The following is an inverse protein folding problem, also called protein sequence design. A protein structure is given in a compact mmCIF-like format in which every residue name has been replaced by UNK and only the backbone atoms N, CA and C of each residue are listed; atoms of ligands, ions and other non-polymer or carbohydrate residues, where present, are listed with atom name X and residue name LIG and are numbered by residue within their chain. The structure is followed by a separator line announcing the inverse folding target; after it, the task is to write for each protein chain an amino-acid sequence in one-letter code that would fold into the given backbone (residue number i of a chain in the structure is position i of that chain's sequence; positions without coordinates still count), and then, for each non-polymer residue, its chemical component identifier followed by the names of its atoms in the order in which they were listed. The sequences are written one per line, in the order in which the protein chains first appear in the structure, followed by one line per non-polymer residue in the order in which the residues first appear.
data_IF_313894346829
#
_entry.id   IF_313894346829
#
_cell.length_a   1.000
_cell.length_b   1.000
_cell.length_c   1.000
_cell.angle_alpha   90.00
_cell.angle_beta   90.00
_cell.angle_gamma   90.00
#
_symmetry.space_group_name_H-M   'P 1'
#
loop_
_entity.id
_entity.type
_entity.pdbx_description
1 polymer ?
#
# COMPACT_ATOMS: atom_id res chain seq x y z
N UNK A 1 -17.23 22.28 -11.44
CA UNK A 1 -18.21 21.82 -10.59
C UNK A 1 -17.66 20.59 -10.11
N UNK A 2 -17.94 19.95 -8.51
CA UNK A 2 -17.72 18.71 -8.78
C UNK A 2 -19.04 18.25 -8.09
N UNK A 3 -19.03 17.27 -8.14
CA UNK A 3 -20.56 16.44 -7.46
C UNK A 3 -20.19 15.11 -6.65
N UNK A 4 -21.51 14.88 -5.34
CA UNK A 4 -20.82 13.88 -4.84
C UNK A 4 -22.04 13.15 -4.81
N UNK A 5 -21.62 11.25 -4.96
CA UNK A 5 -22.51 10.47 -5.32
C UNK A 5 -22.43 8.99 -3.84
N UNK A 6 -23.58 8.96 -3.09
CA UNK A 6 -23.44 7.86 -1.96
C UNK A 6 -23.79 6.95 -2.55
N UNK A 7 -23.43 5.23 -2.80
CA UNK A 7 -23.82 4.25 -3.25
C UNK A 7 -23.94 3.20 -2.00
N UNK A 8 -25.71 3.13 -1.88
CA UNK A 8 -25.97 2.53 -0.79
C UNK A 8 -25.77 1.02 -0.41
N UNK A 9 -25.07 0.15 -1.71
CA UNK A 9 -24.90 -1.43 -0.88
C UNK A 9 -23.35 -1.37 -2.38
N UNK A 10 -22.35 -2.45 -1.74
CA UNK A 10 -21.73 -3.32 -2.60
C UNK A 10 -21.97 -3.79 -3.50
N UNK A 11 -21.48 -3.47 -4.73
CA UNK A 11 -21.81 -4.25 -6.39
C UNK A 11 -21.38 -3.47 -7.42
N UNK A 12 -21.74 -3.58 -8.55
CA UNK A 12 -21.53 -3.05 -9.90
C UNK A 12 -22.48 -2.00 -10.15
N UNK A 13 -22.10 -0.49 -10.49
CA UNK A 13 -23.14 0.48 -10.68
C UNK A 13 -22.65 1.00 -12.29
N UNK A 14 -23.30 0.45 -13.21
CA UNK A 14 -23.77 1.15 -14.44
C UNK A 14 -24.62 2.88 -14.35
N UNK A 15 -24.24 3.95 -14.79
CA UNK A 15 -24.33 5.22 -14.89
C UNK A 15 -24.70 5.61 -16.38
N UNK A 16 -24.98 6.75 -16.25
CA UNK A 16 -24.75 7.73 -17.42
C UNK A 16 -24.79 9.27 -17.17
N UNK A 17 -24.41 10.20 -17.98
CA UNK A 17 -24.15 11.07 -17.88
C UNK A 17 -25.10 12.21 -18.44
N UNK A 18 -26.02 12.70 -18.69
CA UNK A 18 -26.63 13.83 -19.26
C UNK A 18 -26.41 15.43 -19.47
N UNK A 19 -25.44 15.74 -20.23
CA UNK A 19 -25.34 17.12 -20.37
C UNK A 19 -25.84 17.53 -21.70
N UNK A 20 -25.48 16.95 -22.69
CA UNK A 20 -25.75 17.56 -24.26
C UNK A 20 -27.01 16.41 -24.51
N UNK A 21 -26.31 15.22 -24.41
CA UNK A 21 -26.84 13.31 -24.47
C UNK A 21 -26.37 12.57 -23.61
N UNK A 22 -27.45 11.67 -23.38
CA UNK A 22 -27.02 10.14 -22.71
C UNK A 22 -25.93 9.75 -23.14
N UNK A 23 -24.54 9.87 -22.60
CA UNK A 23 -23.75 8.88 -22.29
C UNK A 23 -23.06 8.16 -20.87
N UNK A 24 -22.93 6.74 -21.60
CA UNK A 24 -22.94 6.04 -20.60
C UNK A 24 -21.67 5.73 -20.29
N UNK A 25 -21.52 5.93 -19.16
CA UNK A 25 -19.87 5.88 -18.18
C UNK A 25 -19.67 4.25 -17.98
N UNK A 26 -18.05 3.97 -17.68
CA UNK A 26 -17.67 2.97 -17.12
C UNK A 26 -18.03 2.63 -15.99
N UNK A 27 -18.74 1.57 -15.60
CA UNK A 27 -18.84 0.85 -14.51
C UNK A 27 -18.48 1.25 -12.98
N UNK A 28 -19.20 1.63 -12.42
CA UNK A 28 -18.10 1.79 -10.70
C UNK A 28 -18.20 0.44 -9.98
N UNK A 29 -17.16 -0.45 -9.67
CA UNK A 29 -17.41 -1.08 -8.44
C UNK A 29 -16.90 -0.74 -6.95
N UNK A 30 -18.33 -0.92 -5.82
CA UNK A 30 -18.37 -0.55 -4.65
C UNK A 30 -18.00 -2.04 -4.21
N UNK A 31 -16.83 -1.87 -3.17
CA UNK A 31 -16.29 -2.90 -2.60
C UNK A 31 -17.16 -3.12 -1.02
N UNK A 32 -17.56 -4.27 -0.53
CA UNK A 32 -18.15 -4.56 0.63
C UNK A 32 -17.21 -3.64 1.50
N UNK A 33 -18.25 -2.98 2.70
CA UNK A 33 -17.65 -2.36 3.95
C UNK A 33 -16.74 -3.35 4.43
N UNK A 34 -15.22 -3.80 4.79
CA UNK A 34 -14.30 -3.86 5.10
C UNK A 34 -15.37 -4.56 6.83
N UNK A 35 -15.80 -5.76 6.59
CA UNK A 35 -16.40 -6.43 8.21
C UNK A 35 -14.74 -6.33 9.18
N UNK A 36 -15.13 -6.01 9.61
CA UNK A 36 -14.04 -5.24 11.09
C UNK A 36 -14.08 -6.64 11.59
N UNK A 37 -13.15 -7.23 11.33
CA UNK A 37 -13.07 -8.94 12.13
C UNK A 37 -12.72 -8.10 13.63
N UNK A 38 -13.95 -8.63 14.62
CA UNK A 38 -13.60 -8.11 16.00
C UNK A 38 -12.09 -8.06 16.31
N UNK A 39 -11.80 -7.57 16.99
CA UNK A 39 -10.23 -7.28 17.59
C UNK A 39 -10.29 -8.86 17.99
N UNK A 40 -9.09 -9.61 17.49
CA UNK A 40 -9.09 -11.26 18.04
C UNK A 40 -8.67 -10.73 19.13
N UNK A 41 -9.02 -11.04 20.52
CA UNK A 41 -8.22 -11.39 21.54
C UNK A 41 -7.03 -11.62 21.99
N UNK A 42 -6.17 -10.37 22.58
CA UNK A 42 -4.79 -11.23 22.31
C UNK A 42 -5.22 -12.53 23.32
N UNK A 43 -4.40 -13.40 22.80
CA UNK A 43 -4.45 -15.02 23.11
C UNK A 43 -3.12 -14.93 24.43
N UNK A 44 -3.08 -14.62 25.57
CA UNK A 44 -2.41 -14.82 26.85
C UNK A 44 -1.64 -15.96 26.78
N UNK A 45 -0.74 -16.05 25.33
CA UNK A 45 0.47 -17.02 25.43
C UNK A 45 1.25 -17.43 27.25
N UNK A 46 0.78 -18.03 27.85
CA UNK A 46 1.64 -17.97 28.92
C UNK A 46 2.51 -18.37 29.25
N UNK A 47 3.70 -17.25 28.82
CA UNK A 47 5.00 -17.77 28.74
C UNK A 47 5.62 -18.80 30.08
N UNK A 48 5.97 -19.89 29.71
CA UNK A 48 7.37 -20.34 30.45
C UNK A 48 8.09 -19.36 31.21
N UNK A 49 7.79 -19.20 32.14
CA UNK A 49 9.05 -18.94 33.06
C UNK A 49 10.18 -19.17 32.84
N UNK A 50 11.11 -18.77 32.23
CA UNK A 50 12.54 -18.77 31.61
C UNK A 50 13.46 -19.56 32.26
N UNK A 51 13.82 -20.50 32.40
CA UNK A 51 14.55 -21.43 33.63
C UNK A 51 15.54 -20.56 33.69
N UNK A 52 16.25 -19.39 33.06
CA UNK A 52 17.40 -18.55 32.76
C UNK A 52 16.66 -17.74 34.61
N UNK A 53 15.64 -17.36 34.72
CA UNK A 53 15.01 -16.48 35.75
C UNK A 53 15.57 -16.98 37.29
N UNK A 54 14.78 -18.46 37.63
CA UNK A 54 15.64 -19.44 38.81
C UNK A 54 16.95 -19.38 38.41
N UNK A 55 17.76 -19.92 37.51
CA UNK A 55 19.30 -19.64 37.80
C UNK A 55 19.56 -18.37 38.55
N UNK A 56 19.00 -17.14 37.61
CA UNK A 56 19.62 -16.35 38.53
C UNK A 56 19.44 -15.73 39.73
N UNK A 57 18.39 -15.90 40.31
CA UNK A 57 18.09 -16.23 41.72
C UNK A 57 18.94 -16.94 42.56
N UNK A 58 18.94 -18.19 42.04
CA UNK A 58 20.25 -18.85 42.42
C UNK A 58 21.62 -18.57 42.97
N UNK A 59 21.76 -18.21 42.27
CA UNK A 59 23.32 -17.19 41.50
C UNK A 59 23.72 -16.12 42.67
N UNK A 60 22.69 -15.45 43.02
CA UNK A 60 22.45 -14.31 43.78
C UNK A 60 22.73 -14.50 44.94
N UNK A 61 21.97 -15.65 45.18
CA UNK A 61 21.58 -15.95 46.95
C UNK A 61 22.93 -17.05 46.89
N UNK A 62 23.85 -17.58 46.39
CA UNK A 62 24.78 -17.82 46.20
C UNK A 62 26.11 -17.34 46.65
N UNK A 63 25.89 -15.66 45.89
CA UNK A 63 26.94 -14.89 46.37
C UNK A 63 26.86 -14.34 47.07
N UNK A 64 25.66 -13.89 47.78
CA UNK A 64 25.23 -13.13 48.87
C UNK A 64 25.96 -13.94 50.37
N UNK A 65 25.87 -15.55 50.46
CA UNK A 65 26.65 -15.81 51.62
C UNK A 65 27.88 -16.40 50.83
N UNK A 66 28.77 -16.69 50.03
CA UNK A 66 29.99 -16.34 49.29
C UNK A 66 30.19 -14.70 50.59
N UNK A 67 29.83 -13.73 50.16
CA UNK A 67 29.94 -12.17 50.28
C UNK A 67 30.36 -12.24 52.34
N UNK A 68 29.09 -12.91 52.46
CA UNK A 68 28.89 -12.56 54.02
C UNK A 68 29.93 -13.84 54.80
N UNK A 69 30.48 -14.82 54.67
CA UNK A 69 31.49 -15.83 55.13
C UNK A 69 33.00 -14.92 54.75
N UNK A 70 33.06 -14.30 53.62
CA UNK A 70 34.31 -13.58 52.90
C UNK A 70 34.25 -12.59 54.16
N UNK A 71 33.37 -11.86 54.82
CA UNK A 71 33.61 -10.61 55.50
C UNK A 71 33.81 -11.40 57.49
N UNK A 72 33.20 -12.34 57.75
CA UNK A 72 33.36 -12.95 58.88
C UNK A 72 34.68 -13.20 59.08
N UNK A 73 35.53 -13.84 57.81
CA UNK A 73 36.58 -14.69 57.85
C UNK A 73 37.87 -13.92 57.76
N UNK A 74 37.82 -12.64 57.45
CA UNK A 74 38.86 -11.54 57.03
C UNK A 74 40.04 -12.44 56.47
N UNK A 75 40.03 -13.15 55.59
CA UNK A 75 40.94 -13.97 54.70
C UNK A 75 41.33 -13.07 53.37
N UNK A 76 42.59 -12.87 53.00
CA UNK A 76 42.96 -12.11 51.79
C UNK A 76 42.60 -12.50 50.46
N UNK A 77 42.16 -14.31 50.50
CA UNK A 77 41.88 -15.09 49.24
C UNK A 77 40.45 -15.10 48.80
N UNK A 78 39.54 -14.81 50.01
CA UNK A 78 37.98 -14.37 49.54
C UNK A 78 37.89 -13.47 49.37
N UNK A 79 38.78 -12.43 49.10
CA UNK A 79 38.24 -11.14 48.76
C UNK A 79 39.21 -10.83 46.93
N UNK A 80 39.68 -11.81 46.69
CA UNK A 80 40.43 -12.02 45.59
C UNK A 80 39.18 -12.93 44.50
N UNK A 81 38.03 -14.15 45.28
CA UNK A 81 37.50 -15.03 44.64
C UNK A 81 35.75 -13.97 44.46
N UNK A 82 35.72 -13.17 45.09
CA UNK A 82 34.39 -12.04 45.38
C UNK A 82 35.09 -11.30 44.33
N UNK A 83 35.81 -10.59 44.11
CA UNK A 83 35.99 -9.70 42.88
C UNK A 83 35.86 -10.37 41.44
N UNK A 84 36.32 -11.11 41.34
CA UNK A 84 36.23 -12.37 40.25
C UNK A 84 34.19 -12.57 39.97
N UNK A 85 33.81 -12.74 40.56
CA UNK A 85 32.38 -12.94 40.48
C UNK A 85 31.63 -11.88 40.73
N UNK A 86 32.23 -10.69 40.80
CA UNK A 86 31.29 -9.16 40.33
C UNK A 86 31.93 -9.10 39.31
N UNK A 87 32.97 -9.81 38.64
CA UNK A 87 33.14 -9.39 37.02
C UNK A 87 32.49 -9.83 36.49
N UNK A 88 32.17 -11.31 36.67
CA UNK A 88 31.16 -11.99 35.70
C UNK A 88 30.04 -11.80 35.94
N UNK A 89 29.66 -10.72 37.32
CA UNK A 89 27.91 -10.81 36.83
C UNK A 89 27.80 -8.78 36.26
N UNK A 90 28.80 -8.41 36.55
CA UNK A 90 28.48 -7.02 35.64
C UNK A 90 28.74 -7.60 33.72
N UNK A 91 29.55 -8.38 33.91
CA UNK A 91 29.47 -8.98 31.75
C UNK A 91 27.78 -9.68 31.78
N UNK A 92 27.35 -10.04 32.39
CA UNK A 92 26.08 -10.49 32.26
C UNK A 92 24.96 -9.49 32.06
N UNK A 93 24.85 -8.18 32.25
CA UNK A 93 24.00 -7.40 32.21
C UNK A 93 23.93 -6.14 30.79
N UNK A 94 24.31 -7.06 29.81
CA UNK A 94 23.73 -6.56 28.24
C UNK A 94 22.37 -6.84 28.17
N UNK A 95 21.17 -6.03 28.31
CA UNK A 95 19.96 -6.11 28.40
C UNK A 95 19.96 -6.52 26.40
N UNK A 96 19.65 -7.98 26.02
CA UNK A 96 19.98 -8.00 24.37
C UNK A 96 18.31 -7.67 24.52
N UNK A 97 18.30 -6.28 23.43
CA UNK A 97 16.94 -6.02 22.94
C UNK A 97 16.27 -7.30 22.50
N UNK A 98 15.00 -7.64 23.02
CA UNK A 98 14.23 -8.22 22.87
C UNK A 98 13.42 -7.12 21.78
N UNK A 99 14.01 -7.10 20.64
CA UNK A 99 13.58 -6.71 19.65
C UNK A 99 12.49 -7.78 19.22
N UNK A 100 10.68 -8.04 19.23
CA UNK A 100 10.14 -8.61 18.66
C UNK A 100 10.48 -9.25 17.80
N UNK A 101 11.08 -10.20 16.87
CA UNK A 101 11.23 -10.90 16.00
C UNK A 101 9.90 -11.23 15.76
N UNK A 102 9.37 -9.98 14.77
CA UNK A 102 8.46 -9.98 13.70
C UNK A 102 9.12 -11.17 12.81
N UNK A 103 8.92 -12.29 13.21
CA UNK A 103 9.03 -13.51 12.45
C UNK A 103 7.32 -13.13 11.46
N UNK A 104 7.93 -12.65 9.99
CA UNK A 104 6.85 -12.65 9.29
C UNK A 104 6.70 -14.10 9.16
N UNK A 105 5.47 -14.93 9.78
CA UNK A 105 5.22 -15.95 9.26
C UNK A 105 4.50 -15.48 7.93
N UNK A 106 5.13 -16.22 6.91
CA UNK A 106 4.65 -16.76 5.74
C UNK A 106 3.51 -17.53 6.06
N UNK A 107 2.64 -16.79 6.75
CA UNK A 107 1.01 -17.52 6.72
C UNK A 107 1.13 -17.22 5.28
N UNK A 108 1.18 -18.28 4.48
CA UNK A 108 0.57 -18.53 2.90
C UNK A 108 -1.00 -17.49 3.07
N UNK A 109 -1.30 -16.74 3.62
CA UNK A 109 -2.62 -15.67 3.31
C UNK A 109 -3.39 -16.13 1.77
N UNK A 110 -3.94 -17.52 1.76
CA UNK A 110 -4.81 -18.03 0.97
C UNK A 110 -5.70 -16.54 1.20
N UNK A 111 -5.38 -15.21 0.14
CA UNK A 111 -5.78 -14.65 -0.05
C UNK A 111 -7.22 -15.22 -1.00
N UNK A 112 -8.38 -14.89 -0.78
CA UNK A 112 -9.71 -15.22 -1.17
C UNK A 112 -9.14 -14.47 -2.74
N UNK A 113 -9.00 -15.93 -3.76
CA UNK A 113 -8.61 -15.35 -5.20
C UNK A 113 -10.37 -14.95 -5.62
N UNK A 114 -10.26 -13.69 -5.59
CA UNK A 114 -11.60 -12.79 -6.64
C UNK A 114 -11.31 -11.42 -6.32
N UNK A 115 -10.15 -10.64 -6.70
CA UNK A 115 -10.38 -9.29 -7.31
C UNK A 115 -9.37 -8.93 -8.39
N UNK A 116 -9.60 -9.26 -9.80
CA UNK A 116 -9.31 -8.85 -10.38
C UNK A 116 -8.36 -7.21 -10.82
N UNK A 117 -7.14 -6.96 -10.58
CA UNK A 117 -6.33 -6.26 -10.62
C UNK A 117 -6.44 -5.56 -12.12
N UNK A 118 -7.39 -4.80 -12.55
CA UNK A 118 -7.53 -3.93 -13.62
C UNK A 118 -6.20 -3.63 -14.36
N UNK A 119 -6.20 -4.14 -15.53
CA UNK A 119 -4.81 -4.06 -16.09
C UNK A 119 -4.46 -2.15 -16.83
N UNK A 120 -3.48 -1.70 -16.66
CA UNK A 120 -3.12 -0.50 -16.84
C UNK A 120 -3.68 0.24 -17.84
N UNK A 121 -3.93 -0.59 -19.27
CA UNK A 121 -4.80 -0.57 -20.67
C UNK A 121 -5.82 -0.57 -20.33
N UNK A 122 -6.57 -1.46 -19.62
CA UNK A 122 -8.25 -1.69 -19.31
C UNK A 122 -8.59 -0.10 -18.63
N UNK A 123 -7.40 -0.11 -17.23
CA UNK A 123 -7.74 1.73 -16.26
C UNK A 123 -7.60 2.91 -17.40
N UNK A 124 -6.98 2.92 -18.84
CA UNK A 124 -6.27 4.06 -19.41
C UNK A 124 -7.78 4.17 -20.20
N UNK A 125 -8.19 2.88 -20.65
CA UNK A 125 -9.71 2.99 -21.48
C UNK A 125 -10.87 3.70 -20.82
N UNK A 126 -11.14 3.38 -19.57
CA UNK A 126 -11.68 3.43 -18.74
C UNK A 126 -11.62 4.96 -18.41
N UNK A 127 -10.68 5.69 -18.44
CA UNK A 127 -10.52 7.17 -18.09
C UNK A 127 -10.34 7.64 -19.56
N UNK A 128 -10.01 7.42 -20.67
CA UNK A 128 -10.36 7.69 -21.65
C UNK A 128 -11.59 8.18 -21.99
N UNK A 129 -12.81 7.37 -21.50
CA UNK A 129 -14.32 7.83 -21.28
C UNK A 129 -14.60 8.27 -20.81
N UNK A 130 -14.24 7.79 -18.99
CA UNK A 130 -14.40 8.86 -18.07
C UNK A 130 -13.99 10.45 -18.07
N UNK A 131 -13.02 10.71 -18.22
CA UNK A 131 -12.48 11.99 -18.59
C UNK A 131 -12.61 12.86 -20.11
N UNK A 132 -13.84 12.39 -20.82
CA UNK A 132 -14.56 13.09 -21.77
C UNK A 132 -13.10 13.06 -23.32
N UNK A 133 -12.46 12.08 -23.26
CA UNK A 133 -11.25 12.28 -24.30
C UNK A 133 -12.17 11.70 -26.04
N UNK A 134 -13.05 10.89 -25.35
CA UNK A 134 -13.68 10.43 -26.68
C UNK A 134 -14.99 11.49 -27.42
N UNK A 135 -15.09 12.43 -26.48
CA UNK A 135 -15.99 13.58 -27.17
C UNK A 135 -15.37 14.36 -28.22
N UNK A 136 -14.04 14.49 -28.15
CA UNK A 136 -13.06 15.45 -29.46
C UNK A 136 -12.40 13.93 -29.80
N UNK A 137 -11.64 13.40 -29.61
CA UNK A 137 -11.27 11.81 -29.83
C UNK A 137 -11.42 10.85 -30.41
N UNK A 138 -11.82 10.22 -31.71
CA UNK A 138 -12.33 8.46 -31.99
C UNK A 138 -11.10 7.96 -31.51
N UNK A 139 -11.66 6.61 -30.94
CA UNK A 139 -10.43 5.59 -31.11
C UNK A 139 -11.44 4.11 -30.97
N UNK A 140 -10.97 3.46 -31.89
CA UNK A 140 -11.76 2.09 -32.39
C UNK A 140 -12.18 1.36 -31.06
N UNK A 141 -10.93 1.10 -30.23
CA UNK A 141 -10.62 0.55 -28.69
C UNK A 141 -11.63 0.71 -27.68
N UNK A 142 -12.40 1.86 -27.70
CA UNK A 142 -13.65 2.45 -27.18
C UNK A 142 -14.98 2.22 -27.94
N UNK A 143 -14.79 1.62 -29.06
CA UNK A 143 -16.03 2.26 -29.55
C UNK A 143 -17.20 0.90 -29.24
N UNK A 144 -18.38 1.48 -28.79
CA UNK A 144 -19.64 0.84 -29.00
C UNK A 144 -20.65 1.70 -29.62
N UNK A 145 -21.83 1.70 -30.19
CA UNK A 145 -22.47 2.63 -30.54
C UNK A 145 -23.13 3.55 -29.86
N UNK A 146 -22.72 3.51 -28.34
CA UNK A 146 -23.38 4.63 -27.58
C UNK A 146 -22.61 6.11 -27.23
N UNK A 147 -21.24 5.53 -27.43
CA UNK A 147 -20.71 6.91 -27.20
C UNK A 147 -20.67 7.69 -29.17
N UNK A 148 -20.41 9.04 -28.00
CA UNK A 148 -20.50 10.49 -29.26
C UNK A 148 -19.37 11.16 -29.67
N UNK A 149 -18.61 11.16 -30.36
CA UNK A 149 -17.43 12.17 -30.49
C UNK A 149 -18.08 13.16 -31.82
N UNK A 150 -17.73 13.99 -31.13
CA UNK A 150 -17.67 15.67 -31.78
C UNK A 150 -16.44 15.79 -32.47
N UNK A 151 -16.55 15.52 -33.55
CA UNK A 151 -15.50 16.02 -34.83
C UNK A 151 -14.78 17.18 -35.06
N UNK A 152 -13.94 17.70 -33.94
CA UNK A 152 -13.89 19.11 -33.93
C UNK A 152 -12.87 18.79 -34.51
N UNK A 153 -11.91 18.60 -35.59
CA UNK A 153 -10.40 18.49 -36.06
C UNK A 153 -9.61 17.76 -35.38
N UNK A 154 -10.25 16.89 -34.22
CA UNK A 154 -8.69 16.28 -33.23
C UNK A 154 -8.54 14.98 -34.06
N UNK A 155 -7.33 14.53 -33.35
CA UNK A 155 -6.33 13.45 -34.20
C UNK A 155 -7.36 11.89 -33.97
N UNK A 156 -7.79 11.49 -35.09
CA UNK A 156 -8.44 9.92 -34.98
C UNK A 156 -6.73 9.46 -34.09
N UNK A 157 -7.01 8.59 -33.17
CA UNK A 157 -5.98 8.20 -32.22
C UNK A 157 -6.63 6.48 -32.26
N UNK A 158 -7.40 5.66 -33.21
CA UNK A 158 -7.30 4.52 -32.59
C UNK A 158 -5.80 3.28 -33.76
N UNK A 159 -5.44 3.94 -34.02
CA UNK A 159 -4.08 3.47 -34.91
C UNK A 159 -2.73 4.69 -34.50
N UNK A 160 -3.41 5.04 -33.22
CA UNK A 160 -2.13 6.43 -33.13
C UNK A 160 -0.93 5.69 -31.79
N UNK A 161 -0.07 5.85 -31.90
CA UNK A 161 1.03 5.49 -31.04
C UNK A 161 1.99 6.81 -30.77
N UNK A 162 2.40 7.10 -30.15
CA UNK A 162 4.01 7.84 -29.93
C UNK A 162 4.58 7.87 -28.49
N UNK A 163 5.91 8.46 -28.49
CA UNK A 163 6.35 8.42 -27.30
C UNK A 163 5.72 8.84 -25.91
N UNK A 164 6.46 8.52 -24.58
CA UNK A 164 5.75 8.19 -23.57
C UNK A 164 6.05 9.90 -23.14
N UNK A 165 7.51 10.01 -23.30
CA UNK A 165 7.16 11.41 -23.02
C UNK A 165 6.24 12.20 -23.68
N UNK A 166 6.45 12.29 -24.72
CA UNK A 166 5.11 13.61 -25.89
C UNK A 166 4.04 13.36 -25.21
N UNK A 167 3.40 11.79 -25.39
CA UNK A 167 2.45 12.06 -24.50
C UNK A 167 2.10 12.65 -23.12
N UNK A 168 2.73 11.93 -22.01
CA UNK A 168 3.18 12.65 -21.04
C UNK A 168 2.35 14.37 -20.83
N UNK A 169 3.47 15.03 -21.62
CA UNK A 169 3.75 16.82 -21.72
C UNK A 169 1.79 17.32 -22.25
N UNK A 170 1.95 16.19 -23.24
CA UNK A 170 0.64 16.74 -24.00
C UNK A 170 -0.66 16.54 -23.13
N UNK A 171 -0.35 15.78 -21.89
CA UNK A 171 -1.62 14.69 -20.91
C UNK A 171 -1.78 15.87 -20.28
N UNK A 172 -0.57 16.38 -19.61
CA UNK A 172 -0.26 17.44 -18.31
C UNK A 172 -0.82 18.37 -18.26
N UNK A 173 -0.27 19.23 -19.66
CA UNK A 173 -1.02 20.45 -19.90
C UNK A 173 -0.66 20.90 -21.65
N UNK A 174 -1.67 20.60 -22.53
CA UNK A 174 -1.58 20.62 -23.26
C UNK A 174 -2.03 22.14 -24.06
N UNK A 175 -1.52 23.22 -23.29
CA UNK A 175 -1.50 24.36 -23.68
C UNK A 175 0.40 24.75 -23.66
N UNK A 176 0.92 24.28 -22.77
CA UNK A 176 2.56 24.36 -22.96
C UNK A 176 3.16 23.72 -24.14
N UNK A 177 2.82 22.85 -24.43
CA UNK A 177 2.79 22.05 -25.90
C UNK A 177 2.29 22.69 -27.39
N UNK A 178 1.28 23.47 -27.61
CA UNK A 178 0.83 23.95 -28.12
C UNK A 178 -0.36 25.00 -27.72
N UNK A 179 0.26 25.84 -27.59
CA UNK A 179 -1.01 27.63 -27.45
C UNK A 179 -2.35 28.06 -27.97
N UNK A 180 -1.99 27.10 -28.87
CA UNK A 180 -3.54 27.71 -29.96
C UNK A 180 -4.88 26.18 -29.78
N UNK A 181 -4.28 25.15 -28.82
CA UNK A 181 -4.84 23.85 -28.92
C UNK A 181 -6.22 24.07 -28.23
N UNK A 182 -7.14 22.95 -28.69
CA UNK A 182 -8.44 23.21 -28.54
C UNK A 182 -8.54 22.02 -27.12
N UNK A 183 -7.69 21.62 -26.67
CA UNK A 183 -7.83 20.37 -25.85
C UNK A 183 -7.59 21.19 -24.30
N UNK A 184 -8.46 20.66 -23.78
CA UNK A 184 -8.54 21.27 -21.94
C UNK A 184 -7.42 20.88 -21.27
N UNK A 185 -6.88 21.36 -20.39
CA UNK A 185 -6.20 20.50 -19.13
C UNK A 185 -7.46 19.83 -18.47
N UNK A 186 -6.90 19.02 -18.19
CA UNK A 186 -7.84 18.09 -17.61
C UNK A 186 -7.54 17.98 -15.72
N UNK A 187 -6.33 18.28 -15.60
CA UNK A 187 -5.69 17.87 -14.08
C UNK A 187 -5.74 16.74 -13.52
N UNK A 188 -5.39 15.72 -14.47
CA UNK A 188 -4.89 14.49 -14.56
C UNK A 188 -3.81 14.65 -13.49
N UNK A 189 -4.40 13.31 -12.85
CA UNK A 189 -2.94 12.61 -11.96
C UNK A 189 -1.73 11.88 -12.15
N UNK A 190 -0.68 11.54 -12.12
CA UNK A 190 0.26 11.06 -12.71
C UNK A 190 -0.08 9.94 -13.25
N UNK A 191 -0.65 9.03 -12.19
CA UNK A 191 -0.96 7.54 -12.57
C UNK A 191 -2.59 7.58 -13.71
N UNK A 192 -2.92 8.39 -14.03
CA UNK A 192 -3.88 8.82 -14.55
C UNK A 192 -3.52 9.11 -15.83
N UNK A 193 -2.50 9.67 -16.18
CA UNK A 193 -1.80 9.81 -17.24
C UNK A 193 -0.98 8.76 -18.06
N UNK A 194 0.00 8.19 -17.22
CA UNK A 194 0.45 6.77 -17.50
C UNK A 194 -0.43 5.54 -17.61
N UNK A 195 -1.58 5.54 -17.04
CA UNK A 195 -3.07 4.72 -17.71
C UNK A 195 -3.07 5.11 -18.98
N UNK A 196 -3.41 6.28 -19.30
CA UNK A 196 -4.29 6.78 -20.40
C UNK A 196 -2.83 6.51 -21.56
N UNK A 197 -1.79 6.60 -21.27
CA UNK A 197 -0.40 6.45 -22.30
C UNK A 197 -0.47 5.44 -22.77
N UNK A 198 -0.56 4.43 -21.50
CA UNK A 198 -0.72 2.63 -21.86
C UNK A 198 -1.73 2.65 -22.84
N UNK A 199 -2.90 3.19 -22.48
CA UNK A 199 -4.14 2.68 -23.41
C UNK A 199 -4.27 3.55 -24.75
N UNK A 200 -3.70 4.65 -25.13
CA UNK A 200 -3.12 5.20 -26.25
C UNK A 200 -2.68 4.57 -26.90
N UNK A 201 -0.99 3.89 -26.43
CA UNK A 201 -0.27 3.20 -27.46
C UNK A 201 -0.42 1.61 -27.56
N UNK A 202 -1.70 1.39 -26.90
CA UNK A 202 -1.94 0.22 -26.91
C UNK A 202 -2.16 -0.75 -28.15
N UNK A 203 -1.91 -1.87 -29.06
CA UNK A 203 -2.67 -2.17 -30.10
C UNK A 203 -4.31 -2.99 -30.58
#
# INVERSE_FOLDING_TARGET
YTASVTFPMEGEWEWTINAFMEQPMPAISVAAAPVVAAPSQPTTQTEAVPYALIVRVLAFGLALVGAFFAFRTKSRLTMGLTALCLTVALASFIPGSIVPKVEAQDVPTAQPAVESSITQVELGRRLFIAKGCITCHMNNKVVSSQYVTINMGAPNLTNFSASQEALFLRLKDPASVKSDTQMPNLGLSEVEIEALIAFINSK
#
